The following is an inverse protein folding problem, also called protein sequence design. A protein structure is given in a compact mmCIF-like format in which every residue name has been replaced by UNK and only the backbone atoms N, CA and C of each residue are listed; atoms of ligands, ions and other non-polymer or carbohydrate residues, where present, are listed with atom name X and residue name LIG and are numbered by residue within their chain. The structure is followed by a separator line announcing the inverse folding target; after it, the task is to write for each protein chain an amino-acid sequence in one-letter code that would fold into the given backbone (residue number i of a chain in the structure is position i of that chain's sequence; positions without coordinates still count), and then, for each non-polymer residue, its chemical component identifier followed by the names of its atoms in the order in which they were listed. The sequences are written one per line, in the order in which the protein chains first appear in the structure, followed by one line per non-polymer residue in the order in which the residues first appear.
data_IF_783389870489
#
_entry.id   IF_783389870489
#
_cell.length_a   1.000
_cell.length_b   1.000
_cell.length_c   1.000
_cell.angle_alpha   90.00
_cell.angle_beta   90.00
_cell.angle_gamma   90.00
#
_symmetry.space_group_name_H-M   'P 1'
#
loop_
_entity.id
_entity.type
_entity.pdbx_description
1 polymer ?
#
# COMPACT_ATOMS: atom_id res chain seq x y z
N UNK A 1 5.67 11.09 3.14
CA UNK A 1 5.39 9.89 3.01
C UNK A 1 4.44 9.35 2.60
N UNK A 2 3.74 8.44 2.00
CA UNK A 2 2.24 7.89 1.80
C UNK A 2 2.46 7.02 2.99
N UNK A 3 1.16 6.62 3.32
CA UNK A 3 0.72 5.20 4.87
C UNK A 3 1.54 3.98 3.90
N UNK A 4 1.18 3.78 2.92
CA UNK A 4 2.12 2.58 1.73
C UNK A 4 3.28 2.73 1.81
N UNK A 5 4.18 3.94 2.25
CA UNK A 5 5.75 3.79 1.92
C UNK A 5 5.92 3.63 4.01
N UNK A 6 5.31 4.27 4.69
CA UNK A 6 5.64 4.19 6.21
C UNK A 6 5.63 2.55 6.69
N UNK A 7 4.17 1.82 5.98
CA UNK A 7 3.97 0.43 6.39
C UNK A 7 5.29 -0.66 5.65
N UNK A 8 5.63 -0.42 4.53
CA UNK A 8 6.97 -1.13 4.19
C UNK A 8 8.15 -0.95 4.68
N UNK A 9 8.54 0.30 5.33
CA UNK A 9 9.45 0.76 5.88
C UNK A 9 9.89 0.34 7.40
N UNK A 10 8.58 -0.02 8.38
CA UNK A 10 8.27 -0.42 9.12
C UNK A 10 8.55 -1.96 9.31
N UNK A 11 8.13 -2.59 7.64
CA UNK A 11 8.40 -3.92 7.81
C UNK A 11 10.03 -4.11 6.95
N UNK A 12 11.04 -3.12 7.12
CA UNK A 12 12.22 -3.38 6.39
C UNK A 12 12.20 -3.76 4.89
N UNK A 13 11.20 -3.61 3.95
CA UNK A 13 10.67 -4.46 3.02
C UNK A 13 11.76 -4.00 1.78
N UNK A 14 12.34 -4.72 0.97
CA UNK A 14 12.91 -4.07 -0.23
C UNK A 14 12.12 -3.74 -1.48
N UNK A 15 11.67 -2.64 -1.55
CA UNK A 15 10.67 -1.90 -3.33
C UNK A 15 11.34 -3.03 -4.42
N UNK A 16 12.71 -3.53 -4.88
CA UNK A 16 12.98 -3.90 -6.03
C UNK A 16 12.49 -5.25 -6.31
N UNK A 17 12.38 -6.09 -4.74
CA UNK A 17 11.86 -7.46 -4.64
C UNK A 17 10.19 -7.29 -4.90
N UNK A 18 9.55 -6.55 -4.01
CA UNK A 18 8.42 -6.20 -4.49
C UNK A 18 7.98 -6.27 -5.80
N UNK A 19 8.64 -4.98 -6.17
CA UNK A 19 8.52 -4.77 -8.20
C UNK A 19 8.63 -6.65 -8.66
N UNK A 20 9.44 -6.73 -8.83
CA UNK A 20 10.25 -8.57 -9.27
C UNK A 20 8.58 -9.65 -9.34
N UNK A 21 8.13 -9.47 -7.80
CA UNK A 21 7.31 -10.13 -6.91
C UNK A 21 5.82 -10.01 -7.97
N UNK A 22 5.51 -8.50 -7.79
CA UNK A 22 4.10 -7.95 -8.13
C UNK A 22 3.91 -7.76 -9.29
N UNK A 23 4.92 -8.07 -10.09
CA UNK A 23 5.37 -7.31 -12.02
C UNK A 23 4.31 -5.78 -11.70
N UNK A 24 5.05 -5.20 -10.90
CA UNK A 24 5.00 -3.53 -11.01
C UNK A 24 6.22 -2.74 -11.36
N UNK A 25 6.17 -2.10 -11.92
CA UNK A 25 7.78 -1.30 -12.76
C UNK A 25 8.15 -0.54 -10.91
N UNK A 26 9.51 -0.54 -10.70
CA UNK A 26 9.90 0.15 -9.71
C UNK A 26 9.81 1.56 -9.42
N UNK A 27 9.38 2.34 -10.42
CA UNK A 27 8.93 3.87 -10.57
C UNK A 27 7.52 3.50 -10.35
N UNK A 28 6.82 2.49 -10.56
CA UNK A 28 5.12 2.39 -9.76
C UNK A 28 5.42 2.04 -8.35
N UNK A 29 6.04 1.26 -7.89
CA UNK A 29 6.12 1.29 -6.55
C UNK A 29 6.66 2.34 -5.75
N UNK A 30 7.60 3.21 -6.99
CA UNK A 30 8.42 4.80 -5.83
C UNK A 30 7.34 5.43 -5.49
N UNK A 31 6.41 5.71 -7.13
CA UNK A 31 5.01 6.70 -6.58
C UNK A 31 4.24 5.96 -6.05
N UNK A 32 3.87 5.08 -5.64
CA UNK A 32 2.82 4.60 -4.53
C UNK A 32 3.45 5.12 -2.78
N UNK A 33 4.67 4.82 -2.77
CA UNK A 33 5.26 5.20 -1.80
C UNK A 33 5.29 6.71 -1.42
N UNK A 34 5.74 7.46 -2.33
CA UNK A 34 6.38 8.73 -2.00
C UNK A 34 4.89 9.58 -2.87
N UNK A 35 4.37 9.81 -3.22
CA UNK A 35 3.25 10.52 -3.78
C UNK A 35 2.14 10.18 -3.06
N UNK A 36 1.73 11.79 -2.39
CA UNK A 36 0.28 11.48 -1.99
C UNK A 36 -0.81 11.34 -2.79
N UNK A 37 -0.25 12.16 -4.21
CA UNK A 37 -2.05 12.01 -5.04
C UNK A 37 -2.22 10.52 -5.37
N UNK A 38 -0.86 9.40 -5.50
CA UNK A 38 -1.02 8.45 -5.94
C UNK A 38 -2.18 7.57 -5.34
N UNK A 39 -2.77 6.75 -6.47
CA UNK A 39 -3.69 6.07 -5.72
C UNK A 39 -3.33 4.35 -6.14
N UNK A 40 -3.43 4.28 -4.58
CA UNK A 40 -3.20 2.35 -4.66
C UNK A 40 -4.25 1.87 -4.57
N UNK A 41 -4.22 0.97 -6.06
CA UNK A 41 -5.24 0.19 -6.58
C UNK A 41 -5.59 -1.48 -5.67
N UNK A 42 -6.77 -1.51 -5.14
CA UNK A 42 -7.06 -2.76 -4.85
C UNK A 42 -6.18 -4.04 -4.81
N UNK A 43 -5.63 -3.76 -6.40
CA UNK A 43 -5.18 -5.42 -6.94
C UNK A 43 -3.60 -4.98 -6.87
N UNK A 44 -3.02 -3.96 -6.96
CA UNK A 44 -1.93 -3.76 -6.57
C UNK A 44 -1.50 -3.66 -5.06
N UNK A 45 -2.21 -3.25 -4.19
CA UNK A 45 -2.12 -3.61 -2.40
C UNK A 45 -1.86 -5.03 -2.22
N UNK A 46 -3.81 -5.87 -2.73
CA UNK A 46 -3.56 -6.97 -2.43
C UNK A 46 -1.89 -8.20 -3.20
N UNK A 47 -1.48 -7.84 -4.35
CA UNK A 47 -0.30 -7.98 -5.07
C UNK A 47 0.82 -7.97 -3.92
N UNK A 48 1.17 -6.62 -3.33
CA UNK A 48 2.24 -6.32 -2.30
C UNK A 48 2.34 -6.90 -0.90
N UNK A 49 0.85 -7.02 -0.71
CA UNK A 49 1.20 -7.69 0.71
C UNK A 49 1.24 -9.33 0.29
N UNK A 50 0.54 -9.92 -0.60
CA UNK A 50 1.55 -11.51 -0.60
C UNK A 50 2.96 -10.97 -0.93
N UNK A 51 3.40 -10.34 -1.77
CA UNK A 51 5.39 -10.20 -2.22
C UNK A 51 5.75 -9.97 -0.70
N UNK A 52 5.07 -9.09 0.05
CA UNK A 52 5.86 -9.32 1.39
C UNK A 52 5.54 -10.02 2.41
N UNK A 53 4.55 -11.42 2.32
CA UNK A 53 4.41 -12.11 2.81
C UNK A 53 3.35 -11.68 4.14
N UNK A 54 2.58 -10.87 3.85
CA UNK A 54 1.22 -10.20 5.00
C UNK A 54 -0.04 -10.82 4.49
N UNK A 55 -0.56 -10.83 5.38
CA UNK A 55 -2.48 -10.86 5.09
C UNK A 55 -2.78 -9.53 4.69
N UNK A 56 -3.64 -9.61 3.26
CA UNK A 56 -4.03 -9.02 2.91
C UNK A 56 -4.78 -7.85 3.76
N UNK A 57 -6.05 -8.74 4.39
CA UNK A 57 -6.95 -7.82 5.06
C UNK A 57 -5.87 -7.12 6.33
N UNK A 58 -5.69 -7.81 7.11
CA UNK A 58 -3.72 -6.63 7.96
C UNK A 58 -3.86 -5.25 7.27
N UNK A 59 -3.41 -5.56 6.10
CA UNK A 59 -2.37 -4.31 5.33
C UNK A 59 -3.94 -3.68 4.83
N UNK A 60 -4.69 -4.13 4.69
CA UNK A 60 -6.18 -2.94 4.57
C UNK A 60 -6.59 -1.82 5.54
N UNK A 61 -6.88 -3.26 6.79
CA UNK A 61 -7.32 -2.46 7.86
C UNK A 61 -5.96 -1.33 7.91
N UNK A 62 -4.81 -1.56 8.48
CA UNK A 62 -3.85 -0.70 8.55
C UNK A 62 -3.53 0.51 8.05
N UNK A 63 -3.59 0.42 6.56
CA UNK A 63 -4.08 1.63 5.36
C UNK A 63 -4.79 2.46 5.58
N UNK A 64 -6.29 1.96 5.72
CA UNK A 64 -7.36 2.25 6.11
C UNK A 64 -7.86 2.83 7.05
N UNK A 65 -7.46 2.70 8.68
CA UNK A 65 -7.85 3.36 9.70
C UNK A 65 -7.98 4.93 9.74
N UNK A 66 -7.86 5.76 8.85
CA UNK A 66 -8.45 6.66 8.88
C UNK A 66 -9.54 7.51 8.73
N UNK A 67 -10.13 6.15 7.70
CA UNK A 67 -11.24 6.50 6.65
C UNK A 67 -12.63 6.37 7.72
N UNK A 68 -13.15 7.45 7.69
CA UNK A 68 -14.65 7.53 8.12
C UNK A 68 -15.37 8.12 7.32
N UNK A 69 -16.96 7.22 7.46
CA UNK A 69 -18.31 7.54 6.99
C UNK A 69 -18.69 9.07 7.73
N UNK A 70 -18.50 10.23 6.14
CA UNK A 70 -19.54 11.46 6.85
C UNK A 70 -20.77 11.24 7.39
N UNK A 71 -20.89 11.93 8.19
CA UNK A 71 -22.48 11.65 8.96
C UNK A 71 -23.64 12.59 7.75
N UNK A 72 -24.63 11.78 7.69
CA UNK A 72 -25.47 12.02 6.52
C UNK A 72 -26.49 13.07 7.63
N UNK A 73 -27.11 14.51 7.84
CA UNK A 73 -27.85 15.17 8.46
C UNK A 73 -28.90 15.27 7.62
N UNK A 74 -30.38 14.25 7.98
CA UNK A 74 -31.65 14.41 7.42
C UNK A 74 -32.09 15.35 7.31
#
# INVERSE_FOLDING_TARGET
MTKLGEFLEKKSVNKSRIARKTGLSKARINELTMTETAKLRLDEMYLIALAIDTDPAKMMFELCDHLQLKEIEE
#
